data_IF_439349262542
#
_entry.id   IF_439349262542
#
_cell.length_a   1.000
_cell.length_b   1.000
_cell.length_c   1.000
_cell.angle_alpha   90.00
_cell.angle_beta   90.00
_cell.angle_gamma   90.00
#
_symmetry.space_group_name_H-M   'P 1'
#
loop_
_entity.id
_entity.type
_entity.pdbx_description
1 polymer ?
#
# COMPACT_ATOMS: atom_id res chain seq x y z
N UNK A 1 33.87 5.01 2.33
CA UNK A 1 33.70 3.94 3.13
C UNK A 1 32.15 3.49 3.48
N UNK A 2 31.80 2.39 3.59
CA UNK A 2 29.97 1.41 3.50
C UNK A 2 29.70 2.37 4.79
N UNK A 3 28.24 2.97 4.40
CA UNK A 3 27.77 3.67 5.47
C UNK A 3 27.18 2.49 6.15
N UNK A 4 27.42 2.36 7.92
CA UNK A 4 27.19 1.06 8.44
C UNK A 4 26.04 2.04 9.26
N UNK A 5 24.92 1.23 9.96
CA UNK A 5 24.11 1.94 10.85
C UNK A 5 23.77 0.95 11.86
N UNK A 6 23.92 1.01 13.07
CA UNK A 6 23.17 0.11 13.59
C UNK A 6 22.09 0.44 14.65
N UNK A 7 21.10 -0.39 14.75
CA UNK A 7 20.18 0.03 15.49
C UNK A 7 19.96 -0.60 16.62
N UNK A 8 19.29 -0.31 17.92
CA UNK A 8 18.98 -0.79 18.66
C UNK A 8 17.59 -0.79 19.23
N UNK A 9 16.27 -1.75 19.52
CA UNK A 9 15.50 -1.31 20.23
C UNK A 9 14.65 -2.37 20.58
N UNK A 10 13.31 -2.37 20.46
CA UNK A 10 12.73 -3.71 20.39
C UNK A 10 11.85 -4.21 19.58
N UNK A 11 12.54 -5.12 18.50
CA UNK A 11 12.28 -5.74 17.53
C UNK A 11 10.69 -6.83 17.44
N UNK A 12 9.99 -6.16 16.49
CA UNK A 12 9.48 -7.11 16.06
C UNK A 12 8.97 -7.18 13.95
N UNK A 13 9.11 -8.93 13.86
CA UNK A 13 9.29 -9.08 12.53
C UNK A 13 8.44 -10.48 12.35
N UNK A 14 7.40 -10.57 11.50
CA UNK A 14 6.92 -11.63 11.13
C UNK A 14 7.72 -12.59 9.82
N UNK A 15 7.27 -14.05 10.25
CA UNK A 15 8.04 -14.94 9.24
C UNK A 15 6.57 -16.06 8.36
N UNK A 16 5.68 -15.46 8.95
CA UNK A 16 4.29 -16.10 8.23
C UNK A 16 2.82 -15.65 9.19
N UNK A 17 1.80 -15.94 8.83
CA UNK A 17 0.54 -15.77 9.59
C UNK A 17 0.63 -16.10 10.46
N UNK A 18 -0.14 -15.44 11.56
CA UNK A 18 -0.27 -15.64 13.06
C UNK A 18 -1.52 -16.13 12.85
N UNK A 19 -1.64 -17.57 13.38
CA UNK A 19 -3.13 -18.54 13.81
C UNK A 19 -3.78 -17.85 14.70
N UNK A 20 -2.84 -17.63 15.91
CA UNK A 20 -3.43 -17.35 17.11
C UNK A 20 -2.45 -16.15 17.83
N UNK A 21 -3.06 -15.79 18.79
CA UNK A 21 -2.24 -14.59 19.83
C UNK A 21 -1.08 -15.30 20.75
N UNK A 22 -0.89 -16.75 20.46
CA UNK A 22 0.71 -17.17 20.90
C UNK A 22 1.40 -18.37 19.86
N UNK A 23 0.98 -17.67 19.08
CA UNK A 23 1.75 -18.35 17.89
C UNK A 23 2.83 -17.94 17.88
N UNK A 24 3.83 -18.13 18.80
CA UNK A 24 5.16 -17.67 18.76
C UNK A 24 6.19 -17.93 17.77
N UNK A 25 5.83 -18.96 17.00
CA UNK A 25 6.66 -19.52 16.02
C UNK A 25 6.32 -18.78 14.62
N UNK A 26 5.17 -17.70 14.55
CA UNK A 26 4.94 -17.01 13.39
C UNK A 26 5.84 -15.51 13.24
N UNK A 27 6.44 -15.36 14.44
CA UNK A 27 7.16 -13.78 14.28
C UNK A 27 8.53 -14.24 15.14
N UNK A 28 9.53 -13.23 15.18
CA UNK A 28 10.66 -13.19 16.28
C UNK A 28 10.12 -11.67 16.51
N UNK A 29 10.21 -11.02 18.02
CA UNK A 29 10.87 -10.51 18.78
C UNK A 29 11.26 -10.39 19.81
N UNK A 30 12.19 -9.19 19.86
CA UNK A 30 13.41 -8.97 20.65
C UNK A 30 12.95 -7.64 22.02
N UNK A 31 13.21 -8.19 23.04
CA UNK A 31 13.09 -6.92 23.85
C UNK A 31 13.82 -5.59 23.98
N UNK A 32 15.67 -6.42 23.91
CA UNK A 32 16.64 -6.05 23.35
C UNK A 32 16.93 -6.46 22.43
N UNK A 33 16.50 -5.68 21.10
CA UNK A 33 17.14 -6.32 19.76
C UNK A 33 18.31 -5.26 18.91
N UNK A 34 18.74 -5.94 18.17
CA UNK A 34 19.79 -4.90 17.28
C UNK A 34 19.46 -5.21 15.87
N UNK A 35 19.52 -4.16 15.03
CA UNK A 35 19.82 -4.76 13.49
C UNK A 35 20.84 -3.67 13.00
N UNK A 36 21.82 -4.63 11.73
CA UNK A 36 23.14 -4.04 11.33
C UNK A 36 22.81 -3.78 10.00
N UNK A 37 22.34 -2.13 9.57
CA UNK A 37 22.18 -2.12 8.08
C UNK A 37 23.61 -1.97 7.29
N UNK A 38 24.03 -2.06 6.07
CA UNK A 38 24.90 -2.08 5.19
C UNK A 38 24.38 -1.29 4.09
N UNK A 39 24.35 -0.50 3.43
CA UNK A 39 24.31 -0.06 1.96
C UNK A 39 22.85 -0.35 1.74
N UNK A 40 21.91 0.06 3.06
CA UNK A 40 20.79 -0.07 2.46
C UNK A 40 19.94 -1.41 2.66
N UNK A 41 20.61 -2.30 3.30
CA UNK A 41 19.95 -3.68 3.51
C UNK A 41 20.12 -4.27 4.64
N UNK A 42 19.62 -4.75 5.56
CA UNK A 42 19.61 -5.45 7.22
C UNK A 42 20.94 -6.56 6.62
N UNK A 43 21.80 -6.61 7.21
CA UNK A 43 22.79 -7.94 7.30
C UNK A 43 22.56 -8.41 8.51
N UNK A 44 22.27 -7.85 9.70
CA UNK A 44 21.90 -8.55 10.90
C UNK A 44 20.99 -8.35 11.82
N UNK A 45 20.05 -9.40 12.24
CA UNK A 45 19.28 -8.97 13.16
C UNK A 45 18.89 -9.94 13.93
N UNK A 46 18.38 -9.34 15.61
CA UNK A 46 18.10 -10.70 16.45
C UNK A 46 19.13 -9.68 18.31
N UNK A 47 19.27 -11.00 18.87
CA UNK A 47 19.65 -9.86 20.08
C UNK A 47 20.59 -9.24 19.88
N UNK A 48 20.81 -7.80 21.13
CA UNK A 48 21.58 -6.58 20.77
C UNK A 48 22.93 -7.25 21.05
N UNK A 49 23.28 -8.40 22.21
CA UNK A 49 24.64 -8.60 22.28
C UNK A 49 24.96 -9.19 21.15
N UNK A 50 24.49 -9.99 20.37
CA UNK A 50 25.18 -11.15 19.35
C UNK A 50 25.06 -9.75 17.78
N UNK A 51 24.30 -9.30 17.43
CA UNK A 51 24.24 -8.16 17.06
C UNK A 51 25.81 -6.94 16.69
N UNK A 52 25.55 -6.26 18.17
CA UNK A 52 26.48 -5.35 18.23
C UNK A 52 28.15 -5.89 17.86
N UNK A 53 28.21 -6.91 17.96
CA UNK A 53 29.53 -7.74 18.10
C UNK A 53 29.90 -7.55 16.10
N UNK A 54 28.93 -7.55 15.63
CA UNK A 54 29.59 -7.91 14.05
C UNK A 54 29.27 -6.35 13.66
N UNK A 55 29.33 -5.25 13.78
CA UNK A 55 29.22 -3.98 13.41
C UNK A 55 30.51 -3.53 14.11
N UNK A 56 31.32 -2.35 12.78
CA UNK A 56 32.62 -1.58 12.66
C UNK A 56 32.28 -0.78 13.49
N UNK A 57 34.07 -0.42 14.17
CA UNK A 57 34.29 0.58 15.24
C UNK A 57 33.44 1.85 14.44
N UNK A 58 33.56 2.17 13.07
CA UNK A 58 32.86 3.54 12.44
C UNK A 58 31.56 3.33 12.27
N UNK A 59 30.41 2.12 12.94
CA UNK A 59 28.84 2.38 13.17
C UNK A 59 28.27 2.97 13.88
N UNK A 60 27.72 3.82 12.42
CA UNK A 60 26.71 5.05 13.61
C UNK A 60 25.76 4.11 14.24
N UNK A 61 25.74 4.25 15.48
CA UNK A 61 24.70 3.65 16.48
C UNK A 61 23.59 4.88 17.34
N UNK A 62 22.18 4.08 16.95
CA UNK A 62 20.89 4.92 17.25
C UNK A 62 19.97 4.09 18.35
N UNK A 63 19.90 4.46 19.24
CA UNK A 63 19.04 3.68 20.21
C UNK A 63 17.43 4.20 20.61
N UNK A 64 16.85 3.44 19.97
CA UNK A 64 15.78 3.62 20.33
C UNK A 64 14.62 2.96 21.25
N UNK A 65 15.22 2.66 22.24
CA UNK A 65 14.54 2.18 23.31
C UNK A 65 13.71 3.05 24.13
N UNK A 66 12.40 3.15 24.74
CA UNK A 66 11.84 1.40 24.75
C UNK A 66 11.23 1.39 23.50
N UNK A 67 10.93 2.25 22.40
CA UNK A 67 10.29 1.94 21.03
C UNK A 67 9.96 0.69 20.41
N UNK A 68 9.23 0.07 19.67
CA UNK A 68 8.86 -1.04 18.95
C UNK A 68 9.39 -0.82 17.33
N UNK A 69 10.49 -1.49 16.79
CA UNK A 69 10.68 -1.36 15.44
C UNK A 69 10.78 -2.65 14.55
N UNK A 70 9.64 -2.10 13.70
CA UNK A 70 9.22 -3.09 13.10
C UNK A 70 9.73 -2.96 10.94
N UNK A 71 9.19 -3.92 10.15
CA UNK A 71 9.46 -3.35 8.88
C UNK A 71 8.55 -2.35 8.68
N UNK A 72 9.08 -1.36 7.73
CA UNK A 72 7.87 -0.34 7.06
C UNK A 72 6.96 -0.60 6.69
N UNK A 73 6.01 0.23 6.51
CA UNK A 73 3.92 -0.30 6.34
C UNK A 73 4.18 -0.29 4.68
N UNK A 74 3.96 -0.89 4.17
CA UNK A 74 3.09 -1.29 2.95
C UNK A 74 1.85 -0.54 2.48
N UNK A 75 0.66 -0.11 1.74
CA UNK A 75 -0.23 0.16 1.45
C UNK A 75 -0.36 -0.19 0.10
N UNK A 76 -1.10 -1.27 -0.39
CA UNK A 76 -1.06 -1.83 -1.46
C UNK A 76 -2.10 -1.37 -2.80
N UNK A 77 -2.81 -0.18 -1.86
CA UNK A 77 -3.76 0.88 -3.10
C UNK A 77 -3.87 2.43 -2.54
N UNK A 78 -3.52 3.50 -3.52
CA UNK A 78 -3.14 4.84 -3.24
C UNK A 78 -3.57 5.27 -4.76
N UNK A 79 -4.35 6.64 -4.61
CA UNK A 79 -4.21 7.30 -5.43
C UNK A 79 -3.77 8.59 -5.07
N UNK A 80 -2.32 9.15 -5.41
CA UNK A 80 -1.66 10.05 -5.11
C UNK A 80 -2.29 11.42 -5.68
N UNK A 81 -3.31 11.36 -6.86
CA UNK A 81 -3.43 12.99 -7.36
C UNK A 81 -4.59 13.18 -6.99
N UNK A 82 -5.12 12.08 -5.63
CA UNK A 82 -6.15 12.86 -4.82
C UNK A 82 -6.28 12.85 -3.37
N UNK A 83 -4.60 13.21 -3.23
CA UNK A 83 -4.56 13.94 -1.81
C UNK A 83 -4.93 15.34 -1.42
N UNK A 84 -5.29 16.31 -2.37
CA UNK A 84 -6.59 17.71 -2.44
C UNK A 84 -7.88 17.25 -2.47
N UNK A 85 -8.26 16.00 -2.43
CA UNK A 85 -9.78 15.86 -2.17
C UNK A 85 -10.11 14.85 -1.36
N UNK A 86 -9.26 14.65 -0.41
CA UNK A 86 -9.31 13.36 0.45
C UNK A 86 -10.48 13.90 1.89
N UNK A 87 -11.18 13.41 2.30
CA UNK A 87 -12.22 13.72 2.87
C UNK A 87 -13.01 15.08 2.63
N UNK A 88 -13.75 15.08 1.13
CA UNK A 88 -14.66 15.40 0.06
C UNK A 88 -15.89 15.05 0.34
N UNK A 89 -16.92 15.55 0.51
CA UNK A 89 -18.13 15.24 1.51
C UNK A 89 -18.98 14.74 -0.54
N UNK A 90 -19.54 13.23 -0.22
CA UNK A 90 -19.45 12.57 -1.58
C UNK A 90 -20.47 12.03 -1.40
N UNK A 91 -21.95 11.77 -2.08
CA UNK A 91 -23.10 11.44 -1.53
C UNK A 91 -22.70 9.37 -1.84
N UNK A 92 -21.90 9.20 -3.33
CA UNK A 92 -21.90 7.48 -4.02
C UNK A 92 -20.47 7.73 -4.47
N UNK A 93 -20.08 6.97 -4.57
CA UNK A 93 -18.90 6.41 -5.69
C UNK A 93 -19.00 7.59 -6.93
N UNK A 94 -20.08 7.27 -7.91
CA UNK A 94 -19.61 7.56 -9.07
C UNK A 94 -20.11 9.13 -8.73
N UNK A 95 -20.84 9.40 -8.26
CA UNK A 95 -20.77 11.27 -8.21
C UNK A 95 -19.83 11.88 -7.27
N UNK A 96 -19.01 11.05 -6.32
CA UNK A 96 -17.42 11.22 -5.49
C UNK A 96 -16.84 11.28 -6.92
N UNK A 97 -16.88 11.01 -7.31
CA UNK A 97 -15.67 10.39 -8.44
C UNK A 97 -16.27 12.16 -9.90
N UNK A 98 -16.94 12.14 -9.92
CA UNK A 98 -17.59 13.20 -11.15
C UNK A 98 -17.38 14.73 -10.35
N UNK A 99 -17.55 14.42 -9.03
CA UNK A 99 -17.64 16.14 -8.41
C UNK A 99 -16.67 16.34 -7.82
N UNK A 100 -15.02 15.57 -7.26
CA UNK A 100 -14.00 16.18 -6.80
C UNK A 100 -13.11 15.91 -7.52
N UNK A 101 -12.56 13.72 -7.47
CA UNK A 101 -11.44 13.38 -8.08
C UNK A 101 -10.89 13.86 -9.52
N UNK A 102 -12.34 13.42 -10.09
CA UNK A 102 -12.11 13.94 -11.75
C UNK A 102 -11.64 15.06 -12.09
N UNK A 103 -11.94 16.34 -12.01
CA UNK A 103 -11.65 17.59 -11.93
C UNK A 103 -10.23 17.62 -11.44
N UNK A 104 -9.78 17.32 -9.57
CA UNK A 104 -8.67 17.23 -9.16
C UNK A 104 -7.58 16.76 -9.89
N UNK A 105 -8.02 15.25 -10.71
CA UNK A 105 -6.81 14.57 -11.64
C UNK A 105 -6.35 15.05 -12.98
N UNK A 106 -7.45 16.16 -13.50
CA UNK A 106 -7.34 16.65 -14.42
C UNK A 106 -5.94 17.69 -14.61
N UNK A 107 -6.32 18.32 -13.20
CA UNK A 107 -4.75 19.31 -12.95
C UNK A 107 -3.25 18.51 -12.96
N UNK A 108 -2.83 17.60 -13.16
CA UNK A 108 -2.28 16.55 -13.27
C UNK A 108 -1.82 16.10 -14.27
N UNK A 109 -2.03 17.07 -15.56
CA UNK A 109 -1.48 17.48 -16.88
C UNK A 109 0.07 18.29 -17.08
N UNK A 110 -0.30 19.45 -15.39
CA UNK A 110 0.33 20.21 -15.25
C UNK A 110 1.72 19.35 -14.28
N UNK A 111 2.79 19.32 -15.09
CA UNK A 111 4.28 19.04 -14.40
C UNK A 111 4.10 19.38 -12.54
N UNK A 112 4.40 20.71 -12.62
CA UNK A 112 4.60 21.20 -11.42
C UNK A 112 3.58 20.90 -10.32
N UNK A 113 2.35 20.58 -11.35
CA UNK A 113 1.52 20.87 -9.83
C UNK A 113 1.65 18.97 -9.43
N UNK A 114 1.68 18.00 -10.60
CA UNK A 114 2.05 16.85 -10.39
C UNK A 114 3.36 16.30 -9.42
N UNK A 115 4.34 17.03 -9.66
CA UNK A 115 5.52 16.88 -8.51
C UNK A 115 5.54 17.40 -7.50
N UNK A 116 4.69 18.96 -6.99
CA UNK A 116 4.34 19.22 -6.07
C UNK A 116 3.85 18.21 -5.32
N UNK A 117 2.18 17.90 -5.28
CA UNK A 117 1.74 16.62 -5.03
C UNK A 117 1.94 15.53 -4.61
N UNK A 118 2.74 14.89 -5.33
CA UNK A 118 4.11 13.74 -5.43
C UNK A 118 4.67 14.02 -4.19
N UNK A 119 5.64 14.99 -4.08
CA UNK A 119 6.15 15.21 -3.12
C UNK A 119 5.80 15.43 -1.65
N UNK A 120 4.71 15.82 -1.29
CA UNK A 120 3.70 16.08 -0.10
C UNK A 120 3.11 14.89 -0.17
N UNK A 121 2.62 14.15 -0.97
CA UNK A 121 2.03 12.69 -0.49
C UNK A 121 3.23 11.56 -0.57
N UNK A 122 4.59 11.91 -0.67
CA UNK A 122 5.32 10.69 -0.17
C UNK A 122 6.09 10.67 1.04
N UNK A 123 5.59 12.25 1.26
CA UNK A 123 5.92 13.05 2.80
C UNK A 123 5.41 12.41 4.09
N UNK A 124 4.16 12.32 3.46
CA UNK A 124 2.73 12.07 4.56
C UNK A 124 3.04 10.34 4.69
N UNK A 125 3.44 9.47 3.30
CA UNK A 125 3.21 8.46 3.88
C UNK A 125 4.27 7.66 4.49
N UNK A 126 5.56 8.61 4.34
CA UNK A 126 6.85 8.53 5.63
C UNK A 126 6.32 8.67 6.90
N UNK A 127 5.38 10.08 6.71
CA UNK A 127 5.45 10.62 8.09
C UNK A 127 4.23 9.48 8.96
N UNK A 128 3.54 8.76 8.33
CA UNK A 128 2.95 7.43 8.70
C UNK A 128 3.20 6.14 8.96
N UNK A 129 4.82 5.84 8.51
CA UNK A 129 5.22 5.17 8.91
C UNK A 129 5.13 3.82 7.51
N UNK A 130 5.04 4.40 6.29
CA UNK A 130 4.74 3.55 5.02
C UNK A 130 5.51 3.87 4.00
N UNK A 131 6.73 2.86 4.26
CA UNK A 131 7.99 3.42 3.05
C UNK A 131 7.46 2.14 1.49
N UNK A 132 6.67 2.01 1.76
CA UNK A 132 5.95 1.29 0.26
C UNK A 132 4.58 1.58 -0.25
N UNK A 133 4.30 1.46 -1.71
CA UNK A 133 2.91 1.82 -2.01
C UNK A 133 2.25 1.48 -3.07
N UNK A 134 1.08 1.02 -3.57
CA UNK A 134 0.81 0.35 -5.05
C UNK A 134 0.21 1.65 -5.18
N UNK A 135 1.00 2.62 -6.08
CA UNK A 135 0.03 3.72 -6.50
C UNK A 135 -0.42 3.96 -8.10
N UNK A 136 -1.81 4.38 -8.11
CA UNK A 136 -2.66 5.23 -9.02
C UNK A 136 -1.95 6.16 -9.33
N UNK A 137 -1.66 6.98 -10.68
CA UNK A 137 -1.23 8.33 -11.10
C UNK A 137 -2.50 8.84 -11.74
N UNK A 138 -2.52 10.10 -12.35
CA UNK A 138 -3.65 10.46 -13.35
C UNK A 138 -3.08 10.16 -14.47
N UNK A 139 -4.30 9.85 -15.64
CA UNK A 139 -4.17 9.50 -17.21
C UNK A 139 -2.82 10.43 -18.02
N UNK A 140 -2.51 11.39 -17.23
CA UNK A 140 -1.31 12.20 -17.64
C UNK A 140 0.26 11.50 -17.60
N UNK A 141 0.66 11.30 -18.47
CA UNK A 141 2.13 10.78 -18.66
C UNK A 141 2.97 11.58 -17.53
N UNK A 142 2.88 12.92 -17.23
CA UNK A 142 3.66 13.88 -16.73
C UNK A 142 3.48 13.54 -14.98
N UNK A 143 2.12 12.89 -14.41
CA UNK A 143 1.79 12.59 -13.13
C UNK A 143 2.78 11.44 -12.92
N UNK A 144 2.98 10.31 -13.34
CA UNK A 144 3.37 9.61 -13.48
C UNK A 144 5.02 9.28 -13.52
N UNK A 145 5.29 10.09 -14.42
CA UNK A 145 6.87 10.96 -13.99
C UNK A 145 7.13 11.44 -13.01
N UNK A 146 6.45 12.29 -12.29
CA UNK A 146 6.49 13.45 -11.13
C UNK A 146 6.34 11.76 -10.09
N UNK A 147 5.48 11.27 -10.29
CA UNK A 147 5.38 9.87 -8.94
C UNK A 147 6.94 9.71 -9.00
N UNK A 148 7.22 9.07 -9.93
CA UNK A 148 8.91 7.97 -10.00
C UNK A 148 9.68 8.91 -9.94
N UNK A 149 10.06 10.33 -10.49
CA UNK A 149 10.83 11.11 -9.73
C UNK A 149 11.07 11.35 -8.49
N UNK A 150 10.46 11.56 -7.77
CA UNK A 150 9.81 12.29 -6.07
C UNK A 150 10.05 10.53 -5.17
N UNK A 151 9.48 9.10 -5.65
CA UNK A 151 9.98 8.16 -5.24
C UNK A 151 11.30 7.71 -5.21
N UNK A 152 12.10 8.28 -6.05
CA UNK A 152 13.71 7.45 -6.85
C UNK A 152 14.44 8.35 -6.05
N UNK A 153 14.23 9.77 -5.90
CA UNK A 153 14.58 10.60 -4.92
C UNK A 153 14.82 10.39 -3.72
N UNK A 154 13.83 10.11 -3.48
CA UNK A 154 13.93 9.35 -1.83
C UNK A 154 14.31 7.75 -1.94
N UNK A 155 14.54 7.12 -3.01
CA UNK A 155 14.81 5.77 -2.80
C UNK A 155 13.85 4.49 -2.04
N UNK A 156 12.47 5.37 -2.66
CA UNK A 156 11.58 4.10 -1.67
C UNK A 156 11.19 3.05 -2.72
N UNK A 157 10.73 2.03 -2.54
CA UNK A 157 10.37 0.93 -2.98
C UNK A 157 8.13 0.95 -3.36
N UNK A 158 8.36 1.04 -4.75
CA UNK A 158 7.08 1.42 -5.08
C UNK A 158 6.72 1.34 -6.15
N UNK A 159 5.20 0.18 -6.57
CA UNK A 159 4.70 0.31 -7.58
C UNK A 159 3.56 1.19 -7.70
N UNK A 160 4.08 1.56 -9.34
CA UNK A 160 2.71 2.78 -9.68
C UNK A 160 2.99 2.59 -11.17
N UNK A 161 1.80 3.14 -11.89
CA UNK A 161 1.19 3.35 -13.17
C UNK A 161 0.33 4.70 -13.41
N UNK A 162 0.86 5.32 -14.96
CA UNK A 162 -0.12 5.93 -15.11
C UNK A 162 -1.43 4.92 -15.56
N UNK A 163 -2.46 5.83 -14.80
CA UNK A 163 -4.31 5.73 -15.52
C UNK A 163 -4.34 5.43 -17.04
N UNK A 164 -5.32 4.47 -17.59
CA UNK A 164 -5.14 4.22 -18.95
C UNK A 164 -7.09 4.59 -18.59
N UNK A 165 -7.55 5.46 -19.29
CA UNK A 165 -8.77 5.56 -19.19
C UNK A 165 -9.26 6.13 -20.84
N UNK A 166 -10.77 5.72 -21.88
CA UNK A 166 -10.66 6.39 -22.53
C UNK A 166 -12.38 6.50 -22.91
N UNK A 167 -13.09 6.63 -22.08
CA UNK A 167 -14.25 6.77 -22.22
C UNK A 167 -15.09 7.29 -20.68
N UNK A 168 -15.91 7.59 -20.48
CA UNK A 168 -16.84 8.01 -19.06
C UNK A 168 -16.07 8.34 -17.95
N UNK A 169 -15.27 9.57 -18.57
CA UNK A 169 -14.73 10.37 -17.61
C UNK A 169 -14.62 11.89 -18.38
N UNK A 170 -14.48 13.17 -18.11
CA UNK A 170 -14.08 14.47 -18.93
C UNK A 170 -12.80 14.42 -19.77
N UNK A 171 -12.92 14.65 -20.95
CA UNK A 171 -12.13 15.17 -21.89
C UNK A 171 -10.92 15.34 -21.84
N UNK A 172 -10.56 16.38 -20.68
CA UNK A 172 -9.51 16.70 -20.07
C UNK A 172 -8.44 15.10 -19.60
N UNK A 173 -9.66 14.39 -19.19
CA UNK A 173 -8.89 13.25 -18.63
C UNK A 173 -8.86 12.02 -19.15
N UNK A 174 -9.12 11.94 -20.74
CA UNK A 174 -9.01 10.99 -21.69
C UNK A 174 -7.97 10.53 -22.47
N UNK A 175 -7.24 9.41 -22.30
CA UNK A 175 -6.19 9.05 -23.55
C UNK A 175 -7.14 8.42 -24.57
N UNK A 176 -6.31 7.83 -25.55
CA UNK A 176 -6.84 7.30 -26.55
C UNK A 176 -6.44 5.38 -26.30
N UNK A 177 -6.79 4.41 -26.67
CA UNK A 177 -6.04 3.32 -26.63
C UNK A 177 -4.68 3.48 -27.03
N UNK A 178 -4.52 3.81 -28.39
CA UNK A 178 -2.96 3.80 -28.55
C UNK A 178 -2.25 4.86 -27.71
N UNK A 179 -2.69 6.16 -27.39
CA UNK A 179 -1.88 6.59 -26.65
C UNK A 179 -1.27 6.10 -24.98
N UNK A 180 -2.47 5.51 -24.72
CA UNK A 180 -2.02 4.89 -23.68
C UNK A 180 -1.34 3.59 -23.72
N UNK A 181 -1.38 3.09 -24.66
CA UNK A 181 -0.20 1.84 -24.58
C UNK A 181 1.45 2.53 -24.55
N UNK A 182 1.28 3.78 -25.88
CA UNK A 182 2.75 4.29 -26.04
C UNK A 182 3.40 4.78 -25.02
N UNK A 183 2.28 5.36 -24.01
CA UNK A 183 3.01 6.18 -23.11
C UNK A 183 3.31 5.13 -21.93
N UNK A 184 2.39 4.48 -21.69
CA UNK A 184 2.76 3.00 -20.84
C UNK A 184 4.27 2.07 -21.12
N UNK A 185 4.44 2.22 -22.85
CA UNK A 185 5.47 1.71 -23.15
C UNK A 185 6.95 2.41 -22.59
N UNK A 186 6.68 3.72 -22.76
CA UNK A 186 7.56 4.59 -22.63
C UNK A 186 8.03 5.22 -21.28
N UNK A 187 6.57 4.54 -20.12
CA UNK A 187 7.09 4.86 -18.83
C UNK A 187 7.76 3.52 -18.07
N UNK A 188 7.33 2.09 -18.90
CA UNK A 188 8.10 1.54 -18.36
C UNK A 188 9.91 1.20 -18.64
N UNK A 189 10.29 1.32 -19.60
CA UNK A 189 11.52 1.71 -20.44
C UNK A 189 11.89 2.95 -19.46
N UNK A 190 11.57 4.08 -18.77
CA UNK A 190 12.27 4.71 -18.46
C UNK A 190 12.34 4.34 -16.52
N UNK A 191 11.10 3.70 -15.64
CA UNK A 191 11.07 3.49 -14.71
C UNK A 191 11.05 1.92 -14.16
N UNK A 192 10.48 1.29 -14.91
CA UNK A 192 10.40 0.08 -14.18
C UNK A 192 12.25 -0.79 -14.26
N UNK A 193 12.33 -1.24 -12.79
CA UNK A 193 13.90 -1.61 -12.46
C UNK A 193 14.64 -0.46 -12.15
N UNK A 194 14.23 0.86 -12.43
CA UNK A 194 15.31 1.68 -11.71
C UNK A 194 15.39 2.49 -10.67
N UNK A 195 16.36 1.92 -9.83
CA UNK A 195 16.34 1.60 -8.44
C UNK A 195 15.46 0.77 -8.34
N UNK A 196 14.73 1.38 -7.20
CA UNK A 196 13.55 0.36 -6.25
C UNK A 196 12.35 0.87 -7.05
N UNK A 197 12.35 1.11 -8.30
CA UNK A 197 10.76 1.38 -8.67
C UNK A 197 10.43 0.35 -9.62
N UNK A 198 8.72 0.25 -9.39
CA UNK A 198 8.48 -0.77 -10.54
C UNK A 198 7.05 -0.27 -10.77
N UNK A 199 7.03 -0.84 -12.81
CA UNK A 199 5.76 -0.24 -13.08
C UNK A 199 4.55 -0.85 -12.67
N UNK A 200 3.04 -0.66 -12.99
CA UNK A 200 1.61 -1.14 -13.38
C UNK A 200 1.24 -1.05 -14.31
N UNK A 201 0.78 -1.85 -14.97
CA UNK A 201 -0.15 -1.64 -15.79
C UNK A 201 -1.65 -1.33 -15.38
N UNK A 202 -2.07 0.03 -15.56
CA UNK A 202 -3.13 0.56 -14.87
C UNK A 202 -4.61 1.03 -15.74
N UNK A 203 -5.08 0.09 -15.60
CA UNK A 203 -6.60 0.39 -16.27
C UNK A 203 -7.21 0.75 -14.91
N UNK A 204 -7.80 1.80 -15.14
CA UNK A 204 -8.65 2.09 -13.59
C UNK A 204 -9.20 1.76 -13.57
N UNK A 205 -10.75 0.93 -14.20
CA UNK A 205 -11.97 0.06 -13.73
C UNK A 205 -12.55 -0.02 -15.52
N UNK A 206 -13.24 -1.32 -15.40
CA UNK A 206 -13.93 -1.60 -16.70
C UNK A 206 -14.99 -0.04 -17.18
N UNK A 207 -15.22 0.53 -16.09
CA UNK A 207 -16.36 1.26 -16.92
C UNK A 207 -15.48 2.91 -17.82
N UNK A 208 -14.27 2.68 -17.48
CA UNK A 208 -13.71 4.16 -18.10
C UNK A 208 -12.84 3.51 -19.11
N UNK A 209 -12.79 2.21 -19.50
CA UNK A 209 -11.85 1.73 -20.80
C UNK A 209 -13.01 0.76 -21.56
N UNK A 210 -12.65 1.78 -22.73
CA UNK A 210 -13.26 0.54 -23.95
C UNK A 210 -12.69 -0.68 -24.24
N UNK A 211 -13.18 -1.49 -24.83
CA UNK A 211 -12.90 -3.02 -25.41
C UNK A 211 -11.46 -2.80 -25.73
N UNK A 212 -11.44 -1.95 -26.75
CA UNK A 212 -9.82 -1.65 -27.35
C UNK A 212 -9.11 -0.86 -26.33
N UNK A 213 -9.03 -0.36 -25.45
CA UNK A 213 -7.85 -0.32 -24.53
C UNK A 213 -8.09 -1.07 -23.44
N UNK A 214 -8.61 -1.98 -23.18
CA UNK A 214 -8.45 -3.42 -22.47
C UNK A 214 -7.81 -4.22 -23.60
N UNK A 215 -8.03 -4.75 -24.58
CA UNK A 215 -6.92 -4.95 -25.30
C UNK A 215 -5.65 -4.41 -25.34
N UNK A 216 -5.53 -3.17 -25.27
CA UNK A 216 -4.57 -2.76 -25.12
C UNK A 216 -2.99 -2.78 -23.68
N UNK A 217 -4.35 -2.46 -23.23
CA UNK A 217 -4.03 -3.40 -21.80
C UNK A 217 -3.32 -4.75 -21.69
N UNK A 218 -4.35 -5.56 -22.09
CA UNK A 218 -3.75 -6.65 -22.42
C UNK A 218 -2.98 -7.60 -23.37
N UNK A 219 -2.75 -6.46 -24.14
CA UNK A 219 -1.64 -6.73 -25.20
C UNK A 219 0.26 -6.07 -24.15
N UNK A 220 -0.06 -5.12 -23.42
CA UNK A 220 1.23 -4.67 -22.64
C UNK A 220 1.15 -6.05 -21.18
N UNK A 221 0.51 -6.08 -20.69
CA UNK A 221 0.46 -7.55 -19.92
C UNK A 221 1.21 -8.74 -20.76
N UNK A 222 0.67 -8.85 -21.88
CA UNK A 222 1.29 -9.89 -22.37
C UNK A 222 2.93 -9.95 -22.85
N UNK A 223 3.21 -8.30 -23.01
CA UNK A 223 4.37 -8.35 -24.13
C UNK A 223 5.14 -7.93 -22.79
N UNK A 224 4.69 -7.32 -21.47
CA UNK A 224 6.09 -7.33 -20.19
C UNK A 224 5.60 -8.31 -19.05
N UNK A 225 5.59 -9.73 -19.14
CA UNK A 225 5.62 -10.31 -18.29
C UNK A 225 6.33 -10.18 -17.09
N UNK A 226 5.20 -10.11 -16.26
CA UNK A 226 6.00 -10.11 -14.53
C UNK A 226 6.00 -8.76 -14.09
N UNK A 227 5.20 -7.84 -15.08
CA UNK A 227 5.06 -6.50 -14.58
C UNK A 227 3.40 -6.80 -13.43
N UNK A 228 3.50 -5.35 -12.63
CA UNK A 228 1.87 -5.64 -11.86
C UNK A 228 1.13 -5.18 -13.12
N UNK A 229 -0.18 -5.85 -12.37
CA UNK A 229 -1.06 -4.90 -12.97
C UNK A 229 -1.93 -4.35 -12.17
N UNK A 230 -2.71 -3.27 -11.70
CA UNK A 230 -3.68 -3.03 -11.12
C UNK A 230 -4.68 -2.00 -11.74
N UNK A 231 -5.87 -2.56 -11.14
CA UNK A 231 -7.27 -2.26 -11.29
C UNK A 231 -8.39 -1.80 -10.15
N UNK A 232 -9.65 -1.38 -10.20
CA UNK A 232 -10.64 -1.64 -9.44
C UNK A 232 -11.68 -3.20 -9.75
N UNK A 233 -12.03 -3.41 -8.46
CA UNK A 233 -13.46 -4.88 -9.19
C UNK A 233 -14.52 -4.70 -7.97
N UNK A 234 -15.33 -4.69 -8.72
CA UNK A 234 -16.89 -4.96 -7.38
C UNK A 234 -17.16 -4.17 -6.56
N UNK A 235 -16.79 -2.94 -6.68
CA UNK A 235 -16.58 -2.08 -4.80
C UNK A 235 -17.85 -1.59 -4.78
N UNK A 236 -19.03 -1.67 -5.79
CA UNK A 236 -20.26 -0.59 -5.83
C UNK A 236 -21.50 -1.39 -6.69
N UNK A 237 -22.70 -1.72 -6.11
CA UNK A 237 -23.89 -2.22 -7.09
C UNK A 237 -24.37 -1.57 -8.08
N UNK A 238 -23.91 -0.25 -7.88
CA UNK A 238 -24.40 0.58 -9.35
C UNK A 238 -23.28 0.54 -9.86
N UNK A 239 -21.68 0.63 -9.67
CA UNK A 239 -20.55 0.33 -10.60
C UNK A 239 -20.47 -1.15 -11.32
N UNK A 240 -21.13 -2.38 -10.87
CA UNK A 240 -21.27 -3.56 -11.21
C UNK A 240 -22.60 -3.57 -11.98
N UNK A 241 -23.74 -2.89 -12.22
CA UNK A 241 -24.68 -2.49 -12.91
C UNK A 241 -24.00 -2.30 -14.02
N UNK A 242 -23.48 -0.59 -13.99
CA UNK A 242 -22.99 -0.31 -15.11
C UNK A 242 -21.77 -1.26 -16.06
N UNK A 243 -21.10 -1.73 -15.24
CA UNK A 243 -19.78 -2.60 -15.83
C UNK A 243 -20.86 -3.40 -16.64
N UNK A 244 -21.98 -4.40 -16.10
CA UNK A 244 -22.94 -5.53 -16.94
C UNK A 244 -23.50 -5.11 -18.05
N UNK A 245 -23.71 -3.71 -18.07
CA UNK A 245 -24.05 -2.95 -19.22
C UNK A 245 -23.51 -2.41 -20.59
N UNK A 246 -22.14 -2.06 -19.80
CA UNK A 246 -21.05 -1.69 -20.74
C UNK A 246 -20.70 -3.34 -21.53
N UNK A 247 -20.58 -4.22 -20.86
CA UNK A 247 -19.84 -5.99 -21.65
C UNK A 247 -20.87 -6.69 -21.36
N UNK A 248 -22.19 -6.53 -22.22
CA UNK A 248 -22.82 -7.31 -21.74
C UNK A 248 -23.20 -9.12 -22.03
N UNK A 249 -21.75 -9.29 -22.70
CA UNK A 249 -21.20 -10.62 -23.04
C UNK A 249 -20.52 -11.49 -21.69
N UNK A 250 -20.16 -10.60 -20.74
CA UNK A 250 -19.29 -10.87 -19.80
C UNK A 250 -20.50 -12.04 -18.55
N UNK A 251 -19.63 -12.55 -18.17
CA UNK A 251 -20.74 -13.78 -17.09
C UNK A 251 -20.78 -12.70 -16.01
N UNK A 252 -19.58 -11.96 -15.60
CA UNK A 252 -19.36 -11.25 -14.15
C UNK A 252 -18.41 -10.21 -14.47
N UNK A 253 -18.26 -9.34 -13.77
CA UNK A 253 -17.00 -8.32 -13.74
C UNK A 253 -15.89 -8.66 -13.83
N UNK A 254 -15.57 -9.69 -13.09
CA UNK A 254 -14.13 -10.75 -13.29
C UNK A 254 -13.74 -11.46 -14.67
N UNK A 255 -14.78 -11.79 -14.94
CA UNK A 255 -14.81 -12.16 -16.28
C UNK A 255 -13.77 -11.79 -17.58
N UNK A 256 -14.82 -10.30 -17.51
CA UNK A 256 -13.97 -9.25 -17.89
C UNK A 256 -12.29 -9.16 -18.12
N UNK A 257 -12.10 -8.95 -17.19
CA UNK A 257 -10.26 -9.38 -16.64
C UNK A 257 -10.15 -10.09 -16.80
N UNK A 258 -10.51 -11.40 -16.87
CA UNK A 258 -9.98 -12.83 -17.02
C UNK A 258 -10.20 -12.49 -18.94
N UNK A 259 -11.09 -12.02 -19.76
CA UNK A 259 -10.73 -12.08 -20.99
C UNK A 259 -10.05 -11.42 -21.57
N UNK A 260 -9.42 -10.04 -21.18
CA UNK A 260 -8.50 -9.69 -21.74
C UNK A 260 -6.83 -9.98 -21.09
N UNK A 261 -7.08 -11.22 -20.13
CA UNK A 261 -5.60 -11.91 -19.79
C UNK A 261 -5.07 -10.94 -18.71
N UNK A 262 -5.83 -9.94 -17.96
CA UNK A 262 -5.26 -9.17 -16.79
C UNK A 262 -5.28 -9.74 -15.20
N UNK A 263 -5.81 -10.99 -15.32
CA UNK A 263 -5.31 -11.68 -13.86
C UNK A 263 -4.28 -12.13 -14.00
N UNK A 264 -4.01 -12.56 -12.86
CA UNK A 264 -2.88 -13.25 -12.18
C UNK A 264 -1.94 -13.00 -11.36
N UNK A 265 -0.75 -13.77 -10.60
CA UNK A 265 -0.51 -13.59 -9.53
C UNK A 265 0.21 -11.96 -8.81
N UNK A 266 0.15 -11.21 -9.69
CA UNK A 266 0.61 -9.39 -9.72
C UNK A 266 0.09 -9.07 -9.93
N UNK A 267 -1.64 -9.40 -9.94
CA UNK A 267 -3.03 -8.01 -10.62
C UNK A 267 -3.50 -7.76 -8.87
N UNK A 268 -3.77 -6.61 -8.57
CA UNK A 268 -4.29 -5.81 -7.86
C UNK A 268 -5.43 -5.46 -7.88
N UNK A 269 -6.53 -5.96 -7.45
CA UNK A 269 -7.59 -5.83 -7.64
C UNK A 269 -8.15 -4.58 -6.44
N UNK A 270 -8.61 -3.67 -6.57
CA UNK A 270 -9.02 -2.80 -5.35
C UNK A 270 -10.49 -3.01 -4.91
N UNK A 271 -10.82 -2.91 -3.79
CA UNK A 271 -12.24 -3.46 -3.01
C UNK A 271 -12.51 -4.81 -2.98
N UNK A 272 -13.29 -5.52 -4.13
CA UNK A 272 -13.75 -7.05 -4.18
C UNK A 272 -14.76 -6.98 -2.94
N UNK A 273 -15.21 -6.01 -2.67
CA UNK A 273 -16.56 -6.21 -1.72
C UNK A 273 -17.10 -7.26 -2.18
N UNK A 274 -18.10 -7.43 -3.33
CA UNK A 274 -19.24 -7.70 -4.04
C UNK A 274 -19.35 -9.06 -4.60
N UNK A 275 -17.87 -9.96 -4.75
CA UNK A 275 -17.77 -11.14 -5.54
C UNK A 275 -18.84 -12.27 -5.14
N UNK A 276 -19.29 -12.95 -6.45
CA UNK A 276 -19.63 -14.09 -6.10
C UNK A 276 -18.75 -14.73 -5.90
N UNK A 277 -19.50 -16.35 -6.00
CA UNK A 277 -18.57 -17.46 -5.41
C UNK A 277 -17.85 -18.02 -6.61
N UNK A 278 -17.99 -17.49 -7.95
CA UNK A 278 -17.48 -17.96 -9.50
C UNK A 278 -16.46 -16.88 -8.87
N UNK A 279 -16.64 -15.92 -9.19
CA UNK A 279 -15.43 -14.58 -8.92
C UNK A 279 -14.21 -14.95 -7.82
N UNK A 280 -14.48 -15.46 -7.14
CA UNK A 280 -13.85 -15.52 -5.80
C UNK A 280 -12.95 -16.52 -6.04
N UNK A 281 -13.50 -17.62 -6.82
CA UNK A 281 -12.93 -19.35 -7.67
C UNK A 281 -11.94 -18.68 -8.45
N UNK A 282 -11.86 -17.33 -9.30
CA UNK A 282 -11.10 -17.16 -10.39
C UNK A 282 -9.76 -16.47 -9.68
N UNK A 283 -10.11 -15.47 -9.13
CA UNK A 283 -9.30 -15.18 -8.41
C UNK A 283 -7.92 -15.87 -7.57
N UNK A 284 -8.45 -16.88 -6.86
CA UNK A 284 -7.69 -17.76 -5.75
C UNK A 284 -6.88 -18.95 -6.96
N UNK A 285 -7.86 -19.27 -8.27
CA UNK A 285 -7.39 -19.79 -9.13
C UNK A 285 -6.03 -18.84 -9.78
N UNK A 286 -5.84 -17.91 -10.75
CA UNK A 286 -5.02 -16.86 -11.17
C UNK A 286 -4.18 -16.04 -10.02
N UNK A 287 -4.39 -16.39 -8.61
CA UNK A 287 -3.22 -16.03 -7.70
C UNK A 287 -3.83 -14.33 -7.62
N UNK A 288 -4.47 -13.82 -8.11
CA UNK A 288 -5.00 -12.69 -7.70
C UNK A 288 -5.26 -12.21 -6.81
N UNK A 289 -4.80 -10.75 -6.61
CA UNK A 289 -4.57 -10.33 -4.84
C UNK A 289 -5.69 -9.32 -4.93
N UNK A 290 -7.49 -9.83 -3.75
CA UNK A 290 -8.29 -8.89 -3.41
C UNK A 290 -7.32 -7.90 -2.62
N UNK A 291 -7.68 -6.33 -2.67
CA UNK A 291 -7.12 -4.97 -1.92
C UNK A 291 -8.23 -4.83 -0.74
N UNK A 292 -8.33 -5.01 -0.08
CA UNK A 292 -8.80 -4.55 1.75
C UNK A 292 -8.98 -3.09 1.88
N UNK A 293 -10.13 -2.11 1.39
CA UNK A 293 -9.92 -0.86 1.53
C UNK A 293 -10.99 -0.22 2.08
N UNK A 294 -10.89 -0.79 3.99
CA UNK A 294 -11.81 -0.64 4.57
C UNK A 294 -12.37 0.71 5.19
N UNK A 295 -11.56 1.93 5.13
CA UNK A 295 -11.46 2.88 5.12
C UNK A 295 -12.16 3.95 4.39
N UNK A 296 -11.67 3.68 2.53
CA UNK A 296 -12.93 4.29 1.74
C UNK A 296 -14.34 3.45 1.36
N UNK A 297 -14.58 2.33 1.90
CA UNK A 297 -15.66 1.21 1.77
C UNK A 297 -16.90 1.84 2.63
N UNK A 298 -16.17 2.01 3.75
CA UNK A 298 -16.83 2.79 5.34
C UNK A 298 -17.48 4.19 4.22
N UNK A 299 -16.30 5.39 4.31
CA UNK A 299 -16.21 6.39 3.53
C UNK A 299 -17.31 7.23 2.40
N UNK A 300 -17.70 5.92 1.76
CA UNK A 300 -18.35 5.89 0.03
C UNK A 300 -19.44 5.25 0.33
N UNK A 301 -20.27 4.32 1.60
CA UNK A 301 -20.65 3.79 1.87
C UNK A 301 -20.94 2.34 0.54
N UNK A 302 -20.01 1.72 0.07
CA UNK A 302 -20.25 0.92 -0.77
C UNK A 302 -20.08 -0.71 -0.28
N UNK A 303 -19.88 -0.55 0.72
CA UNK A 303 -20.32 -2.18 1.69
C UNK A 303 -18.97 -2.92 2.97
N UNK A 304 -18.97 -3.83 2.89
CA UNK A 304 -18.24 -4.84 4.51
C UNK A 304 -17.47 -5.63 3.47
N UNK A 305 -16.28 -5.57 3.49
CA UNK A 305 -15.69 -6.74 2.92
C UNK A 305 -15.16 -7.85 3.75
N UNK A 306 -15.64 -9.19 3.30
CA UNK A 306 -15.83 -10.35 4.08
C UNK A 306 -14.72 -11.32 4.02
N UNK A 307 -13.59 -10.59 5.36
CA UNK A 307 -12.23 -10.65 5.03
C UNK A 307 -11.43 -12.41 5.74
N UNK A 308 -12.90 -12.91 6.24
CA UNK A 308 -12.54 -14.16 6.67
C UNK A 308 -13.35 -15.45 5.70
N UNK A 309 -14.39 -15.00 5.35
CA UNK A 309 -14.87 -15.73 3.80
C UNK A 309 -14.10 -15.78 2.86
N UNK A 310 -13.33 -14.89 2.68
CA UNK A 310 -11.91 -15.13 1.53
C UNK A 310 -10.75 -15.63 2.21
N UNK A 311 -10.36 -15.98 3.40
CA UNK A 311 -9.65 -16.28 4.03
C UNK A 311 -9.47 -17.49 4.10
N UNK A 312 -10.60 -18.44 4.60
CA UNK A 312 -11.26 -19.46 5.08
C UNK A 312 -11.62 -20.35 3.28
N UNK A 313 -11.55 -20.02 2.56
CA UNK A 313 -12.32 -21.16 1.91
C UNK A 313 -10.97 -21.96 1.61
N UNK A 314 -11.71 -23.11 0.54
CA UNK A 314 -10.77 -24.61 0.31
C UNK A 314 -9.25 -23.81 -0.51
N UNK A 315 -9.63 -22.66 -0.83
CA UNK A 315 -8.67 -22.17 -1.76
C UNK A 315 -8.48 -20.77 -1.39
N UNK A 316 -7.44 -20.00 0.14
CA UNK A 316 -8.27 -18.68 0.25
C UNK A 316 -7.14 -17.59 -0.69
N UNK A 317 -8.05 -16.44 -0.91
CA UNK A 317 -7.98 -15.63 -1.62
C UNK A 317 -6.63 -15.13 -0.78
N UNK A 318 -5.58 -14.42 -2.22
CA UNK A 318 -4.34 -13.50 -1.33
C UNK A 318 -5.09 -11.83 -0.98
N UNK A 319 -5.23 -11.66 0.05
CA UNK A 319 -5.09 -10.72 0.48
C UNK A 319 -4.23 -9.11 0.95
N UNK A 320 -4.54 -8.10 0.30
CA UNK A 320 -3.53 -7.26 0.85
C UNK A 320 -4.62 -5.88 1.77
N UNK A 321 -4.08 -5.18 2.37
CA UNK A 321 -4.77 -4.10 2.79
C UNK A 321 -4.42 -2.90 2.82
N UNK A 322 -5.23 -1.57 2.23
CA UNK A 322 -5.12 -0.67 1.67
C UNK A 322 -5.32 0.82 2.10
N UNK A 323 -5.06 1.93 2.00
CA UNK A 323 -5.63 3.56 2.77
C UNK A 323 -6.31 3.67 1.85
N UNK A 324 -6.34 3.18 0.67
CA UNK A 324 -7.17 4.47 -0.53
C UNK A 324 -7.22 5.75 -0.84
N UNK A 325 -6.13 6.20 -0.46
CA UNK A 325 -6.06 7.56 -0.40
C UNK A 325 -6.31 8.05 -1.53
N UNK A 326 -7.51 8.86 -1.74
CA UNK A 326 -8.77 10.06 -1.51
C UNK A 326 -10.04 9.72 -1.43
N UNK A 327 -10.87 8.13 -1.82
CA UNK A 327 -11.52 7.40 -0.99
C UNK A 327 -11.09 7.14 0.27
N UNK A 328 -10.48 6.89 1.11
CA UNK A 328 -9.88 6.47 1.97
C UNK A 328 -9.81 7.86 2.97
N UNK A 329 -9.91 7.99 3.70
CA UNK A 329 -10.44 9.28 4.59
C UNK A 329 -8.50 9.36 5.74
N UNK A 330 -7.55 8.61 5.60
CA UNK A 330 -6.52 8.99 5.68
C UNK A 330 -5.22 8.54 5.09
N UNK A 331 -4.17 8.31 5.81
CA UNK A 331 -2.62 8.07 5.52
C UNK A 331 -2.18 6.88 6.34
N UNK A 332 -2.70 6.77 7.01
CA UNK A 332 -2.01 5.65 8.12
C UNK A 332 -2.80 4.29 8.14
N UNK A 333 -1.65 3.42 8.24
CA UNK A 333 -2.03 2.13 8.01
C UNK A 333 -2.69 1.15 9.37
N UNK A 334 -2.51 1.93 10.69
CA UNK A 334 -2.78 1.62 11.78
C UNK A 334 -4.28 2.16 11.60
N UNK A 335 -4.79 3.39 11.46
CA UNK A 335 -6.27 3.29 11.25
C UNK A 335 -6.80 2.87 10.09
N UNK A 336 -5.99 2.44 9.31
CA UNK A 336 -6.72 1.69 8.25
C UNK A 336 -7.13 0.34 8.97
N UNK A 337 -5.91 -0.57 9.69
CA UNK A 337 -6.23 -2.06 10.49
C UNK A 337 -7.56 -1.04 11.25
N UNK A 338 -7.40 -0.09 12.16
CA UNK A 338 -8.50 0.23 13.12
C UNK A 338 -9.92 0.29 12.99
N UNK A 339 -10.25 0.51 11.52
CA UNK A 339 -11.28 0.22 10.72
C UNK A 339 -11.73 -1.25 10.27
N UNK A 340 -10.47 -1.96 9.73
CA UNK A 340 -10.47 -3.25 9.12
C UNK A 340 -11.05 -4.19 9.98
N UNK A 341 -10.18 -4.06 11.33
CA UNK A 341 -11.12 -4.95 12.45
C UNK A 341 -12.65 -4.61 13.00
N UNK A 342 -12.92 -3.12 12.70
CA UNK A 342 -14.61 -2.98 13.19
C UNK A 342 -15.45 -3.63 11.69
N UNK A 343 -14.75 -3.71 10.71
CA UNK A 343 -15.62 -3.95 9.70
C UNK A 343 -15.50 -5.50 9.80
N UNK A 344 -14.39 -6.17 10.15
CA UNK A 344 -14.48 -8.00 10.80
C UNK A 344 -15.35 -8.18 11.51
N UNK A 345 -15.27 -7.01 12.61
CA UNK A 345 -16.19 -7.51 13.55
C UNK A 345 -17.59 -7.40 13.65
N UNK A 346 -17.79 -6.15 12.56
CA UNK A 346 -19.42 -6.73 12.13
C UNK A 346 -19.42 -7.61 11.30
N UNK A 347 -18.70 -8.38 10.52
CA UNK A 347 -19.01 -9.61 10.01
C UNK A 347 -19.50 -10.78 11.09
N UNK A 348 -19.12 -10.53 12.68
CA UNK A 348 -18.99 -11.38 13.45
C UNK A 348 -17.51 -12.30 13.78
N UNK A 349 -16.57 -11.98 12.50
CA UNK A 349 -15.25 -12.25 13.46
C UNK A 349 -14.21 -11.50 14.01
N UNK A 350 -13.09 -11.69 14.15
CA UNK A 350 -11.91 -10.92 15.12
C UNK A 350 -10.47 -11.59 14.12
N UNK A 351 -10.04 -9.87 13.74
CA UNK A 351 -8.35 -9.89 13.40
C UNK A 351 -7.60 -10.03 15.19
N UNK A 352 -6.31 -10.48 15.23
CA UNK A 352 -5.46 -10.30 16.40
C UNK A 352 -4.61 -9.15 15.96
N UNK A 353 -4.48 -8.97 17.06
CA UNK A 353 -3.19 -7.67 16.68
C UNK A 353 -2.22 -8.30 15.60
N UNK A 354 -1.13 -9.46 16.23
CA UNK A 354 -0.46 -9.81 15.24
C UNK A 354 -0.66 -10.12 13.75
N UNK A 355 -1.96 -10.44 13.73
CA UNK A 355 -3.03 -10.44 12.08
C UNK A 355 -2.61 -9.15 11.75
N UNK A 356 -2.92 -8.40 12.04
CA UNK A 356 -3.20 -6.44 11.80
C UNK A 356 -1.74 -6.43 11.46
N UNK A 357 -0.78 -6.35 11.97
CA UNK A 357 0.45 -5.66 11.71
C UNK A 357 1.52 -7.10 10.92
N UNK A 358 0.75 -7.99 10.60
CA UNK A 358 1.79 -9.41 9.37
C UNK A 358 0.87 -8.38 8.81
N UNK A 359 -0.91 -8.07 8.14
CA UNK A 359 -1.30 -7.85 7.22
C UNK A 359 -0.42 -6.50 6.29
N UNK A 360 -0.45 -5.25 7.14
CA UNK A 360 0.37 -4.14 6.74
C UNK A 360 2.30 -4.19 6.36
N UNK A 361 2.68 -5.53 6.83
CA UNK A 361 4.03 -5.69 6.60
C UNK A 361 4.47 -6.89 5.65
N UNK A 362 4.80 -7.86 6.30
CA UNK A 362 5.08 -8.85 5.36
C UNK A 362 4.07 -10.07 4.36
N UNK A 363 2.61 -9.10 5.31
CA UNK A 363 1.24 -9.84 4.21
C UNK A 363 1.31 -9.03 3.23
N UNK A 364 1.23 -7.75 3.25
CA UNK A 364 1.51 -6.78 1.74
C UNK A 364 2.59 -7.03 0.94
N UNK A 365 3.76 -7.08 1.28
CA UNK A 365 4.93 -7.61 0.91
C UNK A 365 4.43 -8.89 -0.14
N UNK A 366 3.94 -9.98 0.83
CA UNK A 366 3.77 -11.24 -0.59
C UNK A 366 2.29 -11.09 -1.49
N UNK A 367 1.86 -10.03 -0.99
CA UNK A 367 0.48 -9.75 -1.95
C UNK A 367 1.67 -9.28 -3.29
N UNK A 368 2.08 -7.95 -3.34
CA UNK A 368 3.02 -7.20 -4.27
C UNK A 368 3.99 -8.03 -4.60
N UNK A 369 4.30 -9.20 -3.81
CA UNK A 369 5.41 -9.71 -4.24
C UNK A 369 6.61 -9.61 -4.47
N UNK A 370 6.85 -9.05 -3.45
CA UNK A 370 7.71 -8.03 -2.80
C UNK A 370 8.76 -8.76 -1.70
N UNK A 371 7.71 -9.31 -1.21
CA UNK A 371 8.39 -10.03 0.30
C UNK A 371 10.20 -10.64 0.28
N UNK A 372 10.50 -10.61 -1.01
CA UNK A 372 12.13 -11.19 -1.05
C UNK A 372 12.83 -9.54 -0.75
N UNK A 373 12.38 -8.35 -0.77
CA UNK A 373 12.87 -7.41 -0.54
C UNK A 373 12.85 -6.15 0.81
N UNK A 374 11.15 -6.65 1.00
CA UNK A 374 10.50 -5.43 2.29
C UNK A 374 9.47 -6.59 3.09
N UNK A 375 9.03 -5.89 4.16
CA UNK A 375 8.16 -6.31 4.69
C UNK A 375 8.68 -7.37 5.64
N UNK A 376 10.13 -7.59 6.09
CA UNK A 376 10.74 -8.20 7.36
C UNK A 376 11.82 -7.62 8.01
N UNK A 377 12.29 -7.78 8.93
CA UNK A 377 13.70 -7.29 9.06
C UNK A 377 14.82 -8.83 9.30
N UNK A 378 14.47 -9.44 8.42
CA UNK A 378 15.46 -10.55 7.95
C UNK A 378 16.68 -10.18 7.31
N UNK A 379 17.89 -10.69 7.43
CA UNK A 379 19.21 -10.61 7.00
C UNK A 379 18.91 -10.65 5.07
N UNK A 380 19.42 -9.38 4.21
CA UNK A 380 19.44 -9.43 2.99
C UNK A 380 18.36 -8.39 2.39
N UNK A 381 16.86 -8.06 3.58
CA UNK A 381 15.92 -7.38 2.74
C UNK A 381 16.64 -5.85 2.89
N UNK A 382 15.33 -5.27 2.23
CA UNK A 382 16.08 -3.73 1.87
C UNK A 382 15.66 -3.24 3.56
N UNK A 383 16.49 -2.08 4.07
CA UNK A 383 16.73 -1.77 5.50
C UNK A 383 15.30 -0.83 5.33
N UNK A 384 13.69 -1.11 5.03
CA UNK A 384 12.83 -0.17 5.17
C UNK A 384 12.39 -0.12 6.40
N UNK A 385 11.99 0.27 7.46
CA UNK A 385 11.96 0.32 9.18
C UNK A 385 11.16 1.47 9.34
N UNK A 386 10.14 1.19 10.49
CA UNK A 386 9.28 1.92 11.13
C UNK A 386 9.49 1.70 12.56
N UNK A 387 9.77 2.96 13.63
CA UNK A 387 9.87 2.77 14.82
C UNK A 387 8.71 3.67 15.68
N UNK A 388 8.31 2.75 16.37
CA UNK A 388 6.91 3.03 17.19
C UNK A 388 6.93 3.24 18.19
N UNK A 389 5.92 4.48 18.89
CA UNK A 389 6.26 5.33 20.53
C UNK A 389 4.70 4.55 20.81
N UNK A 390 4.53 3.77 21.44
CA UNK A 390 3.04 3.52 22.49
C UNK A 390 2.78 4.37 22.79
N UNK A 391 3.18 4.81 23.81
CA UNK A 391 3.08 6.39 24.61
C UNK A 391 3.51 7.49 24.21
N UNK A 392 3.06 7.52 22.62
CA UNK A 392 3.32 9.07 22.13
C UNK A 392 2.21 10.25 22.48
N UNK A 393 0.81 9.72 23.00
CA UNK A 393 0.07 10.73 23.40
C UNK A 393 -0.10 10.46 25.17
N UNK A 394 -1.41 11.48 25.65
CA UNK A 394 -1.78 11.11 26.86
C UNK A 394 -2.11 10.28 27.29
N UNK A 395 -3.60 10.07 26.14
CA UNK A 395 -4.31 8.79 26.28
C UNK A 395 -3.44 7.23 26.31
N UNK A 396 -2.85 7.37 25.18
CA UNK A 396 -1.78 6.26 25.01
C UNK A 396 -0.79 5.39 25.59
N UNK A 397 -0.28 6.68 26.59
CA UNK A 397 0.47 6.58 28.38
C UNK A 397 0.10 5.79 29.06
N UNK A 398 -1.05 6.37 29.02
CA UNK A 398 -2.32 6.08 30.28
C UNK A 398 -2.78 4.66 29.96
N UNK A 399 -3.31 4.21 28.90
CA UNK A 399 -3.97 3.18 28.39
C UNK A 399 -2.51 1.94 28.49
N UNK A 400 -1.43 2.44 28.21
CA UNK A 400 -0.35 1.21 28.45
C UNK A 400 0.49 1.11 29.91
N UNK A 401 -0.18 1.77 30.74
CA UNK A 401 0.04 1.80 32.39
C UNK A 401 -0.75 0.08 32.69
N UNK A 402 -1.55 -0.05 31.69
CA UNK A 402 -2.77 -1.27 31.94
C UNK A 402 -2.35 -2.72 30.86
N UNK A 403 -1.49 -2.30 29.74
CA UNK A 403 -0.69 -2.92 29.08
C UNK A 403 0.00 -4.70 29.64
N UNK A 404 -0.24 -5.31 29.77
CA UNK A 404 0.42 -6.41 30.52
C UNK A 404 1.47 -7.12 29.48
N UNK A 405 0.86 -6.89 27.72
CA UNK A 405 1.77 -8.03 27.05
C UNK A 405 1.65 -7.25 25.81
N UNK A 406 2.33 -7.71 24.81
CA UNK A 406 3.04 -7.59 23.23
C UNK A 406 1.74 -7.25 22.68
N UNK A 407 0.95 -8.16 23.11
CA UNK A 407 -0.32 -8.41 21.59
C UNK A 407 -1.69 -6.94 22.13
N UNK A 408 -1.50 -6.66 23.69
CA UNK A 408 -2.22 -5.41 24.21
C UNK A 408 -1.19 -3.78 23.57
N UNK A 409 -0.22 -4.17 23.08
CA UNK A 409 0.53 -3.16 22.99
C UNK A 409 0.36 -2.81 21.33
N UNK A 410 0.24 -3.54 20.81
CA UNK A 410 -0.06 -3.75 19.50
C UNK A 410 -1.63 -3.18 19.12
N UNK A 411 -2.37 -3.95 20.05
CA UNK A 411 -3.46 -3.80 19.87
C UNK A 411 -3.88 -2.38 20.14
N UNK A 412 -3.43 -1.28 21.50
CA UNK A 412 -3.41 -0.24 21.46
C UNK A 412 -3.35 1.08 20.36
N UNK A 413 -1.50 0.50 19.63
CA UNK A 413 -0.83 0.84 18.40
C UNK A 413 -2.08 1.33 17.29
N UNK A 414 -2.50 0.50 16.57
CA UNK A 414 -3.77 -0.07 15.88
C UNK A 414 -4.82 0.98 15.77
N UNK A 415 -4.95 0.93 17.41
CA UNK A 415 -6.87 1.55 17.85
C UNK A 415 -6.41 2.96 17.99
N UNK A 416 -5.55 3.17 18.59
CA UNK A 416 -4.80 5.06 19.08
C UNK A 416 -4.17 5.66 18.34
N UNK A 417 -3.10 4.90 17.82
CA UNK A 417 -1.82 5.06 16.68
C UNK A 417 -2.33 5.63 15.71
N UNK A 418 -1.55 6.88 14.95
CA UNK A 418 -1.33 7.48 14.32
C UNK A 418 -0.08 7.86 13.46
N UNK A 419 -0.14 9.32 12.90
CA UNK A 419 1.62 9.85 12.58
C UNK A 419 2.19 10.05 13.77
N UNK A 420 1.66 10.46 15.29
CA UNK A 420 2.22 10.86 16.38
C UNK A 420 2.80 9.60 16.96
N UNK A 421 2.30 8.11 16.85
CA UNK A 421 3.05 7.26 17.19
C UNK A 421 4.28 7.13 16.35
N UNK A 422 4.57 7.26 15.28
CA UNK A 422 5.64 7.01 14.15
C UNK A 422 6.56 8.15 14.68
N UNK A 423 7.67 7.17 15.38
CA UNK A 423 8.70 8.25 16.39
C UNK A 423 10.25 8.39 14.73
N UNK A 424 10.70 7.32 14.01
CA UNK A 424 11.22 7.19 13.24
C UNK A 424 11.16 6.34 11.80
N UNK A 425 11.49 6.64 10.77
CA UNK A 425 11.62 5.69 9.77
C UNK A 425 12.32 5.72 8.80
N UNK A 426 13.00 4.98 9.07
CA UNK A 426 14.10 4.70 7.90
C UNK A 426 13.71 3.98 6.11
N UNK A 427 13.95 4.57 5.12
CA UNK A 427 14.03 4.04 3.62
C UNK A 427 15.46 3.87 3.47
N UNK A 428 15.74 2.39 3.16
CA UNK A 428 16.55 1.95 2.84
C UNK A 428 18.01 2.44 3.63
N UNK A 429 17.89 2.22 4.90
CA UNK A 429 19.24 2.23 6.28
C UNK A 429 18.41 3.89 6.06
N UNK A 430 18.14 5.25 5.58
CA UNK A 430 18.06 6.24 5.86
C UNK A 430 17.11 6.88 6.92
N UNK A 431 17.69 7.22 7.75
CA UNK A 431 16.53 8.10 8.52
C UNK A 431 15.60 9.08 7.23
N UNK A 432 14.10 9.00 7.00
CA UNK A 432 13.04 9.60 6.20
C UNK A 432 12.20 10.58 7.19
N UNK A 433 11.92 10.55 8.55
CA UNK A 433 10.98 11.34 8.58
C UNK A 433 11.77 12.61 9.97
N UNK A 434 12.88 12.28 10.71
CA UNK A 434 13.55 13.16 10.91
C UNK A 434 14.23 14.29 9.98
N UNK A 435 14.65 13.80 8.70
CA UNK A 435 15.08 14.94 7.93
C UNK A 435 13.95 15.27 7.04
N UNK A 436 13.10 15.22 7.34
CA UNK A 436 11.91 16.05 7.05
C UNK A 436 11.69 16.80 7.87
N UNK A 437 11.65 16.76 9.31
CA UNK A 437 11.78 17.54 10.44
C UNK A 437 12.72 19.19 10.28
N UNK A 438 13.58 18.48 10.01
CA UNK A 438 15.29 19.34 9.26
C UNK A 438 14.61 20.59 8.61
N UNK A 439 14.09 19.88 8.01
CA UNK A 439 13.61 20.65 5.99
C UNK A 439 12.57 21.62 7.01
N UNK A 440 12.66 23.18 6.63
CA UNK A 440 12.22 24.03 6.71
C UNK A 440 10.38 23.94 6.21
N UNK A 441 9.77 24.07 6.57
CA UNK A 441 8.29 23.64 5.80
C UNK A 441 8.41 25.11 4.65
N UNK A 442 8.20 24.19 3.45
CA UNK A 442 8.14 25.48 2.28
C UNK A 442 6.72 26.38 2.41
N UNK A 443 7.62 27.20 2.70
CA UNK A 443 5.93 28.69 2.49
C UNK A 443 5.04 28.68 1.63
N UNK A 444 4.25 28.16 2.43
CA UNK A 444 2.65 28.21 2.13
C UNK A 444 2.50 29.68 1.35
N UNK A 445 2.91 30.12 -0.09
CA UNK A 445 2.13 30.80 -0.17
C UNK A 445 0.60 30.79 -1.12
#
# INVERSE_FOLDING_TARGET
MVAELLLRGRTLSFLRWPEAVDDHAAYTHEEDGGLLVRDGKIVAAGPWAEVEKQAGEGAQRIDHRPHLVLPGFIDAHVHFPQMQVIGSYGAELLDWLNTYTFPEETRFRDAQHGRRIARLFLDEMVRHGTTTVAAYCSVHKASAEAFFEESHARNMLNVAGKVMMDRNAPEGLLDTPQSGYDDTVALIGAWHGRGRQHYAITPRFAITSTPEQMEMAGALAKEFPGLHVQTHLSENHAEIAFTQELYPWSKDYTDIYAHYGLLGRRTLLGHCIHLSEREADVLSETGSVAVFCPTSNLFLGSGLFDYQRYRRRERPLRIAAATDVGGGTNYSMLRTMDEGYKVIALNGEKLNPFQSFWQITLGNAQALSLADRVGTLAPGTDADIVVLDARATPAMRLRMERAGSLAEELFLLQTLGDDRAVREVYVAGRPARSDMQAASPPSVS
#
